data_IF_877635760255
#
_entry.id   IF_877635760255
#
_cell.length_a   1.000
_cell.length_b   1.000
_cell.length_c   1.000
_cell.angle_alpha   90.00
_cell.angle_beta   90.00
_cell.angle_gamma   90.00
#
_symmetry.space_group_name_H-M   'P 1'
#
loop_
_entity.id
_entity.type
_entity.pdbx_description
1 polymer ?
#
# COMPACT_ATOMS: atom_id res chain seq x y z
N UNK A 1 10.79 8.66 27.49
CA UNK A 1 9.47 7.91 27.16
C UNK A 1 8.47 7.98 27.79
N UNK A 2 8.62 8.61 29.37
CA UNK A 2 7.47 8.85 30.39
C UNK A 2 6.90 10.28 30.45
N UNK A 3 6.86 11.42 29.66
CA UNK A 3 6.55 12.51 29.79
C UNK A 3 5.67 12.58 28.92
N UNK A 4 4.13 13.23 29.30
CA UNK A 4 2.42 13.23 29.14
C UNK A 4 2.73 13.60 27.88
N UNK A 5 3.81 15.31 27.98
CA UNK A 5 3.68 16.27 26.58
C UNK A 5 4.01 15.51 25.67
N UNK A 6 5.31 15.00 25.44
CA UNK A 6 5.96 13.74 24.41
C UNK A 6 4.85 12.80 23.81
N UNK A 7 4.55 12.17 24.66
CA UNK A 7 3.92 10.63 24.31
C UNK A 7 2.71 11.64 23.62
N UNK A 8 1.72 12.45 24.09
CA UNK A 8 0.89 12.75 22.70
C UNK A 8 1.29 13.75 21.74
N UNK A 9 2.05 14.03 21.76
CA UNK A 9 3.00 15.11 20.49
C UNK A 9 3.22 13.93 19.41
N UNK A 10 3.62 13.09 20.12
CA UNK A 10 3.90 11.92 19.02
C UNK A 10 2.86 11.31 18.49
N UNK A 11 1.63 10.49 19.70
CA UNK A 11 0.63 10.18 19.10
C UNK A 11 0.00 10.56 18.29
N UNK A 12 -0.37 12.02 18.01
CA UNK A 12 -0.96 13.09 17.27
C UNK A 12 -0.59 13.21 16.07
N UNK A 13 0.99 13.26 15.99
CA UNK A 13 1.70 13.05 14.92
C UNK A 13 1.57 11.62 14.01
N UNK A 14 2.03 10.71 14.89
CA UNK A 14 1.71 9.45 14.26
C UNK A 14 -0.10 9.27 13.59
N UNK A 15 -1.23 10.11 14.32
CA UNK A 15 -2.43 10.18 14.07
C UNK A 15 -2.46 11.20 12.99
N UNK A 16 -1.92 11.98 12.81
CA UNK A 16 -1.98 12.77 11.65
C UNK A 16 -1.27 12.26 10.38
N UNK A 17 -0.12 11.76 10.20
CA UNK A 17 0.63 10.63 9.46
C UNK A 17 -0.34 9.50 8.88
N UNK A 18 -0.66 8.91 9.57
CA UNK A 18 -2.07 7.59 9.21
C UNK A 18 -2.75 8.51 8.08
N UNK A 19 -3.64 9.93 9.02
CA UNK A 19 -4.53 10.34 8.37
C UNK A 19 -4.10 10.61 7.15
N UNK A 20 -2.89 10.87 6.56
CA UNK A 20 -2.10 11.39 5.44
C UNK A 20 -2.31 10.67 4.55
N UNK A 21 -1.58 9.46 4.97
CA UNK A 21 -1.54 8.09 4.13
C UNK A 21 -2.99 7.37 3.59
N UNK A 22 -4.04 7.74 4.52
CA UNK A 22 -4.87 6.94 4.23
C UNK A 22 -6.47 8.03 3.55
N UNK A 23 -5.83 9.02 3.49
CA UNK A 23 -6.66 9.94 2.20
C UNK A 23 -5.32 10.05 1.10
N UNK A 24 -6.03 9.24 0.02
CA UNK A 24 -5.34 9.16 -1.17
C UNK A 24 -5.18 10.46 -1.68
N UNK A 25 -4.22 11.41 -2.24
CA UNK A 25 -4.37 11.87 -3.60
C UNK A 25 -5.23 11.40 -4.61
N UNK A 26 -5.78 12.37 -5.44
CA UNK A 26 -7.32 11.29 -6.10
C UNK A 26 -6.78 11.04 -7.22
N UNK A 27 -6.27 9.16 -6.80
CA UNK A 27 -5.61 8.27 -7.68
C UNK A 27 -6.57 7.28 -7.28
N UNK A 28 -5.85 6.15 -8.67
CA UNK A 28 -6.79 5.07 -8.59
C UNK A 28 -6.73 4.25 -7.64
N UNK A 29 -6.83 4.13 -6.42
CA UNK A 29 -6.26 3.40 -5.46
C UNK A 29 -7.04 1.84 -5.20
N UNK A 30 -7.93 1.94 -6.04
CA UNK A 30 -8.41 0.61 -6.61
C UNK A 30 -7.61 -0.47 -7.10
N UNK A 31 -6.76 0.42 -8.11
CA UNK A 31 -5.65 0.11 -9.05
C UNK A 31 -4.30 -0.76 -8.30
N UNK A 32 -4.08 -0.40 -7.08
CA UNK A 32 -2.83 -0.56 -6.47
C UNK A 32 -2.57 -1.71 -6.00
N UNK A 33 -1.28 -2.55 -6.14
CA UNK A 33 -1.18 -3.73 -5.93
C UNK A 33 -0.01 -3.72 -4.90
N UNK A 34 -0.75 -4.46 -3.65
CA UNK A 34 0.10 -4.78 -2.52
C UNK A 34 0.86 -6.25 -2.35
N UNK A 35 2.26 -6.45 -2.50
CA UNK A 35 2.64 -7.35 -2.24
C UNK A 35 3.17 -7.81 -0.04
N UNK A 36 2.84 -8.48 0.50
CA UNK A 36 2.69 -8.86 1.96
C UNK A 36 3.19 -9.82 2.23
N UNK A 37 4.17 -9.69 3.06
CA UNK A 37 4.99 -11.09 3.47
C UNK A 37 3.66 -11.86 4.65
N UNK A 38 3.94 -13.04 4.90
CA UNK A 38 2.96 -13.88 5.80
C UNK A 38 4.41 -13.87 7.29
N UNK A 39 5.30 -13.92 6.81
CA UNK A 39 6.18 -14.23 8.30
C UNK A 39 7.60 -13.16 7.96
N UNK A 40 6.60 -11.53 8.34
CA UNK A 40 7.55 -10.31 8.45
C UNK A 40 7.49 -10.31 9.66
N UNK A 41 8.44 -10.14 10.17
CA UNK A 41 9.19 -9.50 11.41
C UNK A 41 9.30 -7.49 11.57
N UNK A 42 8.73 -7.09 10.00
CA UNK A 42 9.15 -5.59 10.40
C UNK A 42 7.09 -5.16 10.12
N UNK A 43 6.62 -5.68 9.47
CA UNK A 43 5.02 -5.28 9.17
C UNK A 43 4.32 -6.27 9.99
N UNK A 44 3.86 -6.39 10.82
CA UNK A 44 2.97 -7.07 11.66
C UNK A 44 2.12 -6.94 10.66
N UNK A 45 0.67 -8.77 10.68
CA UNK A 45 0.06 -8.73 10.20
C UNK A 45 -0.97 -8.71 11.15
N UNK A 46 -1.29 -9.46 12.05
CA UNK A 46 -2.29 -9.17 13.57
C UNK A 46 -2.52 -7.74 14.42
N UNK A 47 -3.19 -7.34 14.85
CA UNK A 47 -3.80 -6.28 15.64
C UNK A 47 -3.09 -5.04 14.71
N UNK A 48 -3.26 -4.93 13.24
CA UNK A 48 -4.15 -4.20 12.09
C UNK A 48 -4.62 -4.13 11.33
N UNK A 49 -5.62 -2.80 10.88
CA UNK A 49 -6.75 -3.14 10.15
C UNK A 49 -6.23 -3.41 9.23
N UNK A 50 -7.55 -4.79 8.10
CA UNK A 50 -6.85 -5.40 7.14
C UNK A 50 -6.90 -4.15 6.13
N UNK A 51 -6.03 -4.27 5.21
CA UNK A 51 -5.65 -3.24 4.30
C UNK A 51 -6.50 -2.68 3.11
N UNK A 52 -7.58 -3.68 3.00
CA UNK A 52 -8.93 -3.83 2.07
C UNK A 52 -9.82 -2.82 2.96
N UNK A 53 -9.86 -2.72 4.13
CA UNK A 53 -10.50 -1.77 5.12
C UNK A 53 -10.21 -0.57 5.23
N UNK A 54 -8.34 -0.04 4.98
CA UNK A 54 -7.92 1.43 5.28
C UNK A 54 -8.40 1.92 3.42
N UNK A 55 -7.84 0.71 2.37
CA UNK A 55 -8.18 1.17 0.76
C UNK A 55 -8.96 0.19 0.35
N UNK A 56 -10.33 0.71 0.22
CA UNK A 56 -10.91 -0.08 -0.08
C UNK A 56 -11.09 -0.14 -1.94
N UNK A 57 -10.66 -1.98 -2.02
CA UNK A 57 -10.65 -2.38 -3.91
C UNK A 57 -9.25 -2.50 -4.04
N UNK A 58 -8.28 -2.62 -3.25
CA UNK A 58 -6.75 -2.52 -3.26
C UNK A 58 -6.66 -4.09 -3.98
N UNK A 59 -5.73 -4.38 -4.45
CA UNK A 59 -5.34 -5.79 -4.66
C UNK A 59 -4.11 -6.49 -3.86
N UNK A 60 -3.98 -7.17 -3.28
CA UNK A 60 -2.87 -8.15 -2.15
C UNK A 60 -2.39 -8.99 -2.68
N UNK A 61 -1.35 -9.70 -2.52
CA UNK A 61 -0.39 -10.71 -3.15
C UNK A 61 0.28 -10.93 -1.78
N UNK A 62 -0.31 -12.72 -1.09
CA UNK A 62 0.71 -13.07 -0.25
C UNK A 62 2.00 -13.69 -0.36
N UNK A 63 3.23 -13.57 0.41
CA UNK A 63 4.15 -14.24 0.24
C UNK A 63 4.70 -15.09 1.47
N UNK A 64 4.81 -16.41 1.58
CA UNK A 64 4.96 -17.03 2.39
C UNK A 64 6.62 -17.12 2.92
N UNK A 65 7.17 -15.48 2.88
CA UNK A 65 8.39 -15.45 3.31
C UNK A 65 8.78 -14.22 4.43
N UNK A 66 9.70 -14.07 5.05
CA UNK A 66 9.92 -12.88 5.72
C UNK A 66 10.20 -11.58 4.63
N UNK A 67 10.08 -9.96 5.10
CA UNK A 67 10.36 -9.22 4.19
C UNK A 67 11.76 -9.30 3.44
N UNK A 68 12.92 -9.48 4.22
CA UNK A 68 14.36 -9.66 3.13
C UNK A 68 13.86 -10.56 2.41
N UNK A 69 13.87 -11.57 2.31
CA UNK A 69 13.49 -12.88 1.90
C UNK A 69 12.82 -12.85 0.80
N UNK A 70 11.59 -12.49 0.85
CA UNK A 70 10.29 -12.61 -0.12
C UNK A 70 11.10 -11.20 -1.43
N UNK A 71 11.75 -9.98 -0.69
CA UNK A 71 12.57 -9.24 -1.89
C UNK A 71 13.57 -10.39 -2.83
N UNK A 72 14.63 -10.82 -1.81
CA UNK A 72 15.63 -11.36 -2.58
C UNK A 72 15.27 -12.77 -3.42
N UNK A 73 14.23 -13.44 -2.88
CA UNK A 73 13.90 -15.02 -3.79
C UNK A 73 12.40 -14.34 -4.60
N UNK A 74 11.76 -13.93 -4.74
CA UNK A 74 10.59 -13.62 -4.97
C UNK A 74 10.78 -12.29 -6.15
N UNK A 75 11.89 -11.94 -6.77
CA UNK A 75 11.66 -10.89 -7.91
C UNK A 75 10.73 -11.22 -9.14
N UNK A 76 10.73 -12.26 -9.83
CA UNK A 76 9.85 -12.28 -10.35
C UNK A 76 8.04 -12.26 -10.06
N UNK A 77 8.01 -12.35 -8.69
CA UNK A 77 6.71 -12.01 -8.50
C UNK A 77 6.49 -10.40 -8.29
N UNK A 78 7.44 -9.73 -7.79
CA UNK A 78 7.34 -8.52 -7.93
C UNK A 78 7.24 -7.85 -9.13
N UNK A 79 8.19 -8.36 -10.32
CA UNK A 79 8.13 -8.05 -11.89
C UNK A 79 6.16 -8.23 -12.29
N UNK A 80 6.03 -9.43 -11.84
CA UNK A 80 4.63 -9.30 -12.46
C UNK A 80 3.41 -8.72 -11.85
N UNK A 81 4.03 -8.54 -10.60
CA UNK A 81 3.06 -7.53 -9.65
C UNK A 81 2.46 -6.13 -10.39
N UNK A 82 3.96 -5.81 -10.67
CA UNK A 82 4.07 -4.16 -11.17
C UNK A 82 3.29 -4.29 -12.51
N UNK A 83 4.13 -5.16 -13.42
CA UNK A 83 3.52 -5.07 -15.09
C UNK A 83 1.80 -5.30 -14.76
N UNK A 84 1.43 -6.24 -13.74
CA UNK A 84 -0.33 -6.29 -13.57
C UNK A 84 -0.72 -5.34 -13.35
N UNK A 85 -0.41 -4.50 -12.23
CA UNK A 85 -0.53 -2.95 -12.04
C UNK A 85 -0.77 -2.27 -13.22
N UNK A 86 0.20 -2.18 -13.92
CA UNK A 86 0.43 -1.18 -14.90
C UNK A 86 -0.51 -1.85 -15.99
N UNK A 87 -0.44 -2.75 -16.80
CA UNK A 87 -1.88 -3.39 -17.14
C UNK A 87 -3.22 -2.81 -16.60
N UNK A 88 -3.50 -2.47 -15.44
CA UNK A 88 -4.94 -2.38 -15.41
C UNK A 88 -4.79 -0.77 -15.29
N UNK A 89 -3.85 0.00 -15.52
CA UNK A 89 -3.59 1.59 -15.20
C UNK A 89 -4.50 1.56 -16.93
N UNK A 90 -3.56 1.07 -17.86
CA UNK A 90 -3.85 1.48 -19.17
C UNK A 90 -4.78 1.75 -19.94
N UNK A 91 -6.32 0.78 -19.17
CA UNK A 91 -7.75 1.90 -20.04
C UNK A 91 -7.73 3.24 -19.40
N UNK A 92 -6.86 3.13 -18.27
CA UNK A 92 -7.63 4.92 -17.84
C UNK A 92 -6.35 6.15 -18.53
N UNK A 93 -5.48 5.36 -18.89
CA UNK A 93 -4.17 6.39 -19.40
C UNK A 93 -5.19 6.89 -20.98
N UNK A 94 -5.23 5.87 -21.60
CA UNK A 94 -5.94 5.91 -23.01
C UNK A 94 -7.67 6.87 -22.58
N UNK A 95 -7.99 6.81 -21.48
CA UNK A 95 -9.30 7.54 -21.47
C UNK A 95 -8.81 8.93 -20.68
N UNK A 96 -8.16 8.90 -20.08
CA UNK A 96 -7.74 10.56 -19.66
C UNK A 96 -6.97 11.39 -20.92
N UNK A 97 -6.27 11.01 -21.87
CA UNK A 97 -5.69 11.35 -22.93
C UNK A 97 -6.45 12.16 -23.91
N UNK A 98 -8.14 11.00 -24.12
CA UNK A 98 -9.21 11.56 -25.03
C UNK A 98 -9.63 12.50 -24.23
N UNK A 99 -10.06 12.66 -22.83
CA UNK A 99 -10.81 13.63 -21.90
C UNK A 99 -9.54 15.40 -22.41
N UNK A 100 -8.86 15.21 -22.64
CA UNK A 100 -8.15 16.28 -22.56
C UNK A 100 -7.59 16.98 -23.66
N UNK A 101 -8.22 16.19 -24.87
CA UNK A 101 -7.96 17.07 -26.12
C UNK A 101 -9.31 17.13 -26.55
N UNK A 102 -10.24 17.55 -26.00
CA UNK A 102 -12.10 18.01 -26.14
C UNK A 102 -11.92 18.90 -25.97
#
# INVERSE_FOLDING_TARGET
WSDPPCRQFYENKASQTFYDYSHSVQSNISNAMFIACTHDGYVLRDGIPYMNNVWSGIHIRYIPHGHVSAFLFNQSGFHHAAAEMLQRQEPNIFSRKVSNIS
#
